data_IF_185936029275
#
_entry.id   IF_185936029275
#
_cell.length_a   1.000
_cell.length_b   1.000
_cell.length_c   1.000
_cell.angle_alpha   90.00
_cell.angle_beta   90.00
_cell.angle_gamma   90.00
#
_symmetry.space_group_name_H-M   'P 1'
#
loop_
_entity.id
_entity.type
_entity.pdbx_description
1 polymer ?
#
# COMPACT_ATOMS: atom_id res chain seq x y z
N UNK A 1 22.01 -20.61 -31.27
CA UNK A 1 22.26 -19.20 -30.19
C UNK A 1 21.59 -18.43 -30.72
N UNK A 2 21.30 -17.73 -31.60
CA UNK A 2 20.70 -16.66 -31.95
C UNK A 2 19.12 -16.43 -31.62
N UNK A 3 18.58 -17.60 -31.55
CA UNK A 3 17.26 -17.90 -31.35
C UNK A 3 17.14 -17.79 -29.55
N UNK A 4 18.39 -18.10 -28.97
CA UNK A 4 18.15 -18.29 -27.58
C UNK A 4 18.21 -17.21 -27.06
N UNK A 5 19.03 -16.24 -27.59
CA UNK A 5 19.36 -14.82 -27.13
C UNK A 5 18.23 -13.88 -27.34
N UNK A 6 17.60 -14.01 -28.85
CA UNK A 6 16.39 -13.45 -28.87
C UNK A 6 15.13 -13.63 -28.05
N UNK A 7 14.87 -14.85 -27.18
CA UNK A 7 14.42 -15.30 -26.46
C UNK A 7 14.08 -14.79 -25.28
N UNK A 8 15.98 -14.86 -24.66
CA UNK A 8 16.00 -14.14 -23.22
C UNK A 8 15.99 -12.41 -23.59
N UNK A 9 16.26 -12.13 -24.72
CA UNK A 9 15.70 -10.36 -24.42
C UNK A 9 14.40 -10.52 -24.81
N UNK A 10 13.91 -11.17 -25.09
CA UNK A 10 12.03 -11.06 -25.13
C UNK A 10 11.42 -10.82 -23.87
N UNK A 11 11.78 -12.02 -22.83
CA UNK A 11 11.54 -12.22 -21.93
C UNK A 11 12.19 -11.32 -20.66
N UNK A 12 13.34 -10.24 -20.55
CA UNK A 12 13.85 -9.50 -20.24
C UNK A 12 13.11 -8.33 -20.32
N UNK A 13 12.70 -7.92 -21.46
CA UNK A 13 12.03 -6.91 -21.83
C UNK A 13 10.55 -6.70 -21.27
N UNK A 14 9.84 -8.15 -21.25
CA UNK A 14 8.80 -8.21 -20.73
C UNK A 14 8.56 -8.42 -18.76
N UNK A 15 9.84 -8.85 -18.56
CA UNK A 15 9.76 -8.65 -17.21
C UNK A 15 10.26 -7.17 -17.01
N UNK A 16 10.76 -6.05 -17.27
CA UNK A 16 11.13 -4.99 -17.05
C UNK A 16 9.97 -4.18 -17.26
N UNK A 17 8.57 -4.37 -18.45
CA UNK A 17 7.34 -3.77 -18.39
C UNK A 17 6.91 -4.06 -17.20
N UNK A 18 6.47 -5.56 -16.79
CA UNK A 18 5.99 -6.12 -15.33
C UNK A 18 6.25 -5.25 -14.28
N UNK A 19 7.64 -4.58 -13.83
CA UNK A 19 8.80 -4.42 -12.79
C UNK A 19 8.03 -2.75 -12.84
N UNK A 20 8.00 -2.19 -13.89
CA UNK A 20 7.60 -1.07 -14.13
C UNK A 20 6.37 -0.57 -13.79
N UNK A 21 5.59 -1.66 -14.14
CA UNK A 21 4.34 -1.41 -14.25
C UNK A 21 3.52 -1.04 -12.75
N UNK A 22 4.11 -2.68 -11.73
CA UNK A 22 4.18 -2.68 -10.42
C UNK A 22 5.16 -1.18 -9.60
N UNK A 23 5.83 -1.09 -10.32
CA UNK A 23 6.41 -0.01 -9.49
C UNK A 23 5.09 1.60 -9.36
N UNK A 24 5.08 1.78 -10.35
CA UNK A 24 4.58 2.92 -10.85
C UNK A 24 2.92 2.66 -9.48
N UNK A 25 2.41 1.62 -9.92
CA UNK A 25 1.17 1.54 -9.09
C UNK A 25 1.35 1.12 -7.29
N UNK A 26 3.00 0.75 -7.12
CA UNK A 26 3.18 1.22 -5.67
C UNK A 26 3.54 2.69 -5.61
N UNK A 27 4.02 3.14 -6.48
CA UNK A 27 3.92 4.95 -5.90
C UNK A 27 3.10 5.42 -5.74
N UNK A 28 2.10 4.72 -6.87
CA UNK A 28 0.60 5.90 -6.32
C UNK A 28 0.03 5.29 -5.40
N UNK A 29 0.04 4.00 -5.06
CA UNK A 29 -0.33 3.32 -3.92
C UNK A 29 0.11 4.12 -2.34
N UNK A 30 1.57 4.84 -2.31
CA UNK A 30 2.01 5.14 -1.20
C UNK A 30 1.51 6.60 -1.21
N UNK A 31 1.69 7.21 -2.19
CA UNK A 31 1.03 8.45 -2.56
C UNK A 31 -0.23 8.79 -2.12
N UNK A 32 -1.19 7.66 -2.59
CA UNK A 32 -2.34 8.02 -1.95
C UNK A 32 -2.99 7.92 -0.75
N UNK A 33 -2.08 6.74 -0.16
CA UNK A 33 -1.99 6.88 1.07
C UNK A 33 -1.91 8.03 2.13
N UNK A 34 -1.08 9.20 1.51
CA UNK A 34 -0.83 10.55 2.25
C UNK A 34 0.85 10.74 2.07
N UNK A 35 1.42 9.34 1.75
CA UNK A 35 2.99 9.75 2.05
C UNK A 35 3.64 10.65 1.13
N UNK A 36 4.90 11.27 1.36
CA UNK A 36 5.31 12.59 0.62
C UNK A 36 6.39 11.71 -0.30
N UNK A 37 6.12 11.23 -1.65
CA UNK A 37 6.82 11.64 -3.22
C UNK A 37 6.60 12.13 -4.00
N UNK A 38 8.44 12.17 -4.65
CA UNK A 38 8.40 13.04 -5.53
C UNK A 38 7.60 12.91 -7.31
N UNK A 39 6.95 13.73 -7.72
CA UNK A 39 6.53 13.69 -8.76
C UNK A 39 7.35 12.70 -10.12
N UNK A 40 8.17 12.88 -10.27
CA UNK A 40 9.31 12.36 -11.23
C UNK A 40 9.47 10.72 -10.45
N UNK A 41 9.45 10.24 -9.27
CA UNK A 41 9.17 9.24 -9.19
C UNK A 41 7.90 8.25 -9.32
N UNK A 42 6.82 8.68 -9.59
CA UNK A 42 5.75 8.59 -9.66
C UNK A 42 4.96 8.42 -10.79
N UNK A 43 5.58 8.86 -11.74
CA UNK A 43 5.25 9.20 -12.75
C UNK A 43 6.39 8.65 -13.90
N UNK A 44 7.71 8.47 -13.25
CA UNK A 44 8.76 7.42 -13.99
C UNK A 44 8.25 7.17 -15.49
N UNK A 45 9.16 7.30 -16.75
CA UNK A 45 8.68 6.96 -17.82
C UNK A 45 9.77 5.37 -17.98
N UNK A 46 9.31 4.71 -19.09
CA UNK A 46 9.57 3.21 -19.15
C UNK A 46 11.29 3.17 -19.25
N UNK A 47 11.64 4.46 -20.21
CA UNK A 47 13.02 4.38 -20.46
C UNK A 47 13.97 5.22 -18.99
N UNK A 48 13.42 5.94 -18.56
CA UNK A 48 13.81 6.13 -17.22
C UNK A 48 14.06 5.57 -16.24
N UNK A 49 12.99 4.30 -16.20
CA UNK A 49 13.23 3.27 -15.04
C UNK A 49 14.03 1.92 -15.77
N UNK A 50 14.56 1.81 -16.98
CA UNK A 50 14.88 1.05 -17.62
C UNK A 50 16.75 1.62 -16.91
N UNK A 51 17.01 2.60 -17.49
CA UNK A 51 18.23 3.21 -17.03
C UNK A 51 18.63 3.31 -15.86
N UNK A 52 17.60 3.16 -15.26
CA UNK A 52 17.76 3.63 -13.60
C UNK A 52 18.16 1.91 -12.72
N UNK A 53 17.15 1.39 -12.91
CA UNK A 53 16.91 -0.09 -12.50
C UNK A 53 17.68 -1.19 -12.75
N UNK A 54 17.66 -0.91 -13.81
CA UNK A 54 18.08 -2.39 -14.76
C UNK A 54 19.93 -2.51 -14.85
N UNK A 55 20.42 -3.36 -14.86
CA UNK A 55 21.42 -4.05 -14.92
C UNK A 55 22.14 -4.42 -16.24
N UNK A 56 23.57 -4.27 -16.38
CA UNK A 56 24.30 -4.35 -17.35
C UNK A 56 24.17 -5.26 -18.36
N UNK A 57 23.25 -6.64 -17.42
CA UNK A 57 23.01 -7.71 -18.29
C UNK A 57 21.41 -7.51 -19.02
N UNK A 58 20.91 -6.73 -18.62
CA UNK A 58 19.65 -6.17 -18.93
C UNK A 58 18.17 -6.89 -18.09
N UNK A 59 18.90 -7.30 -17.09
CA UNK A 59 18.23 -7.65 -15.92
C UNK A 59 17.37 -6.50 -15.09
N UNK A 60 16.27 -6.97 -14.46
CA UNK A 60 15.80 -5.61 -13.25
C UNK A 60 16.73 -6.07 -11.89
N UNK A 61 16.93 -4.54 -11.17
CA UNK A 61 17.76 -5.00 -10.10
C UNK A 61 16.38 -4.40 -9.30
N UNK A 62 15.74 -5.36 -8.41
CA UNK A 62 14.79 -5.56 -7.07
C UNK A 62 15.51 -4.60 -5.94
N UNK A 63 16.91 -4.79 -5.79
CA UNK A 63 17.63 -4.40 -4.46
C UNK A 63 17.52 -2.89 -4.86
N UNK A 64 17.82 -2.24 -6.04
CA UNK A 64 17.85 -0.85 -6.44
C UNK A 64 16.40 -0.21 -6.66
N UNK A 65 15.32 -1.04 -6.04
CA UNK A 65 13.70 -1.18 -6.45
C UNK A 65 13.24 -0.33 -5.00
N UNK A 66 14.40 -0.58 -3.98
CA UNK A 66 13.89 -0.66 -2.35
C UNK A 66 13.54 1.21 -2.19
N UNK A 67 12.63 1.61 -1.44
CA UNK A 67 12.15 2.72 -1.35
C UNK A 67 11.76 3.18 -0.12
N UNK A 68 11.57 4.32 0.12
CA UNK A 68 11.08 4.58 1.74
C UNK A 68 10.09 5.91 1.37
N UNK A 69 9.15 5.80 2.07
CA UNK A 69 8.59 7.53 2.51
C UNK A 69 7.70 7.59 4.09
N UNK A 70 8.06 9.21 3.58
CA UNK A 70 7.55 9.63 5.43
C UNK A 70 6.22 10.17 5.19
N UNK A 71 5.27 10.28 5.96
CA UNK A 71 4.27 10.66 6.30
C UNK A 71 3.99 11.96 6.03
N UNK A 72 2.77 13.19 5.17
CA UNK A 72 3.12 14.22 5.01
C UNK A 72 2.25 14.75 6.10
N UNK A 73 1.99 16.00 6.45
CA UNK A 73 1.91 16.91 7.38
C UNK A 73 0.16 17.05 7.74
N UNK A 74 -0.26 16.61 6.64
CA UNK A 74 -2.05 16.32 6.42
C UNK A 74 -1.92 14.94 6.93
N UNK A 75 -1.22 13.81 6.52
CA UNK A 75 -1.62 12.35 6.81
C UNK A 75 -1.26 12.04 8.58
N UNK A 76 0.00 12.92 9.03
CA UNK A 76 -0.01 12.96 10.73
C UNK A 76 -1.20 13.48 11.13
N UNK A 77 -1.32 14.79 10.96
CA UNK A 77 -2.90 15.59 11.57
C UNK A 77 -3.49 14.91 11.23
N UNK A 78 -3.76 14.10 10.51
CA UNK A 78 -5.16 12.80 10.36
C UNK A 78 -5.16 11.97 11.58
N UNK A 79 -3.96 11.22 11.46
CA UNK A 79 -4.21 10.21 11.99
C UNK A 79 -3.17 10.32 13.93
N UNK A 80 -3.25 11.67 13.79
CA UNK A 80 -2.65 12.03 15.55
C UNK A 80 -4.24 12.14 16.16
N UNK A 81 -3.91 11.29 17.29
CA UNK A 81 -5.22 11.65 18.40
C UNK A 81 -5.62 12.88 18.58
N UNK A 82 -7.30 13.30 19.31
CA UNK A 82 -7.00 14.64 19.74
C UNK A 82 -6.10 14.27 21.61
N UNK A 83 -5.43 15.61 21.64
CA UNK A 83 -4.93 16.01 23.12
C UNK A 83 -6.13 15.40 23.96
N UNK A 84 -5.49 14.82 25.25
CA UNK A 84 -6.33 14.62 26.56
C UNK A 84 -5.41 15.06 27.68
N UNK A 85 -6.21 14.91 28.90
CA UNK A 85 -5.68 15.45 30.10
C UNK A 85 -4.70 14.06 30.34
N UNK A 86 -4.49 12.96 30.28
CA UNK A 86 -3.79 11.97 30.25
C UNK A 86 -2.25 12.04 29.22
N UNK A 87 -2.87 12.26 27.96
CA UNK A 87 -1.98 12.98 27.14
C UNK A 87 -2.01 13.99 26.20
N UNK A 88 -1.38 15.26 26.58
CA UNK A 88 -1.41 16.18 26.09
C UNK A 88 -0.95 16.22 24.78
N UNK A 89 0.27 15.90 24.63
CA UNK A 89 1.16 16.02 23.39
C UNK A 89 1.36 14.66 22.94
N UNK A 90 -0.26 13.56 22.10
CA UNK A 90 -0.21 12.77 21.74
C UNK A 90 0.74 12.90 20.07
N UNK A 91 1.10 11.71 20.05
CA UNK A 91 2.05 11.20 18.86
C UNK A 91 0.68 10.48 17.47
N UNK A 92 1.37 10.87 16.70
CA UNK A 92 0.76 10.69 15.13
C UNK A 92 0.47 8.67 15.33
N UNK A 93 -0.26 7.96 15.17
CA UNK A 93 -0.33 6.78 14.69
C UNK A 93 0.30 5.78 13.34
N UNK A 94 0.72 7.23 12.70
CA UNK A 94 1.55 7.11 11.82
C UNK A 94 3.06 7.15 11.53
N UNK A 95 4.29 6.89 10.66
CA UNK A 95 5.13 6.91 10.52
C UNK A 95 5.95 6.29 8.99
N UNK A 96 7.24 6.18 8.93
CA UNK A 96 7.62 6.15 7.85
C UNK A 96 7.30 4.72 7.30
N UNK A 97 7.19 4.50 5.79
CA UNK A 97 6.77 3.25 5.57
C UNK A 97 7.77 2.75 4.38
N UNK A 98 7.85 1.44 4.56
CA UNK A 98 9.31 0.53 4.14
C UNK A 98 8.87 0.03 2.30
N UNK A 99 9.50 -0.03 1.72
CA UNK A 99 8.74 -0.72 0.45
C UNK A 99 10.03 -1.39 -0.27
N UNK A 100 9.81 -3.04 0.09
CA UNK A 100 10.83 -3.46 -1.13
C UNK A 100 10.40 -4.91 -1.84
N UNK A 101 10.84 -4.84 -3.06
CA UNK A 101 10.87 -5.78 -4.21
C UNK A 101 11.17 -6.73 -3.85
N UNK A 102 11.07 -8.16 -3.98
CA UNK A 102 11.65 -9.20 -3.94
C UNK A 102 11.24 -10.59 -5.20
N UNK A 103 12.07 -11.12 -5.53
CA UNK A 103 11.97 -12.09 -6.74
C UNK A 103 12.17 -13.40 -6.40
N UNK A 104 12.09 -13.75 -5.42
CA UNK A 104 11.39 -15.06 -4.71
C UNK A 104 10.62 -15.37 -5.13
N UNK A 105 10.58 -16.93 -5.52
CA UNK A 105 9.45 -17.68 -6.38
C UNK A 105 8.26 -18.27 -5.30
N UNK A 106 8.94 -17.82 -4.17
CA UNK A 106 8.32 -18.78 -2.47
C UNK A 106 8.96 -17.70 -1.63
N UNK A 107 8.17 -16.93 -0.46
CA UNK A 107 8.41 -16.29 0.54
C UNK A 107 8.03 -17.28 1.88
N UNK A 108 8.87 -17.80 2.75
CA UNK A 108 9.31 -18.38 3.95
C UNK A 108 8.94 -17.84 4.76
N UNK A 109 8.81 -17.87 6.12
CA UNK A 109 8.68 -17.49 7.20
C UNK A 109 9.83 -17.44 7.47
N UNK A 110 11.20 -17.76 7.96
CA UNK A 110 12.30 -16.87 7.84
C UNK A 110 12.65 -15.60 7.27
N UNK A 111 12.61 -15.45 6.05
CA UNK A 111 12.54 -14.46 5.27
C UNK A 111 11.69 -12.94 5.38
N UNK A 112 10.41 -13.51 5.74
CA UNK A 112 9.14 -12.65 6.30
C UNK A 112 9.39 -12.67 7.58
N UNK A 113 10.13 -12.70 8.68
CA UNK A 113 10.76 -12.48 9.81
C UNK A 113 12.20 -11.46 9.93
N UNK A 114 12.85 -12.07 8.93
CA UNK A 114 14.17 -11.35 8.62
C UNK A 114 13.69 -9.45 8.06
N UNK A 115 12.99 -9.87 7.33
CA UNK A 115 12.17 -8.63 6.80
C UNK A 115 11.29 -7.68 7.90
N UNK A 116 10.37 -8.44 9.17
CA UNK A 116 9.54 -7.65 9.84
C UNK A 116 10.52 -7.02 11.01
N UNK A 117 11.80 -8.04 11.38
CA UNK A 117 13.23 -7.29 12.04
C UNK A 117 13.69 -6.37 11.86
N UNK A 118 13.88 -6.28 10.31
CA UNK A 118 14.56 -5.64 9.52
C UNK A 118 13.52 -3.85 9.90
N UNK A 119 12.07 -4.00 9.60
CA UNK A 119 11.48 -2.44 9.70
C UNK A 119 11.50 -2.52 10.95
N UNK A 120 11.24 -3.40 11.88
CA UNK A 120 10.99 -2.77 13.81
C UNK A 120 12.17 -2.51 14.15
N UNK A 121 13.83 -2.90 13.36
CA UNK A 121 15.05 -2.13 13.53
C UNK A 121 15.30 -0.86 13.56
N UNK A 122 15.18 -0.62 12.36
CA UNK A 122 15.11 0.78 11.16
C UNK A 122 13.68 1.67 11.65
N UNK A 123 12.56 1.24 12.48
CA UNK A 123 11.76 1.95 12.96
C UNK A 123 10.68 2.39 11.91
N UNK A 124 10.80 1.88 10.97
CA UNK A 124 9.93 2.13 9.85
C UNK A 124 7.87 1.13 10.11
N UNK A 125 7.42 2.12 10.45
CA UNK A 125 5.69 1.64 11.41
C UNK A 125 4.92 0.61 10.48
N UNK A 126 5.27 0.96 9.05
CA UNK A 126 4.76 0.10 8.12
C UNK A 126 6.05 -0.78 6.79
N UNK A 127 5.89 -1.81 6.89
CA UNK A 127 6.79 -2.40 6.05
C UNK A 127 6.10 -3.02 4.84
N UNK A 128 6.21 -2.72 3.62
CA UNK A 128 5.02 -3.57 2.30
C UNK A 128 6.36 -4.42 1.62
N UNK A 129 5.88 -5.59 1.45
CA UNK A 129 7.03 -6.59 0.30
C UNK A 129 5.99 -6.67 -1.19
N UNK A 130 6.68 -6.12 -2.13
CA UNK A 130 5.92 -6.77 -3.43
C UNK A 130 6.94 -7.88 -3.71
N UNK A 131 6.11 -9.03 -4.14
CA UNK A 131 6.79 -10.56 -4.06
C UNK A 131 6.26 -10.59 -5.91
N UNK A 132 7.11 -11.41 -6.48
CA UNK A 132 7.04 -12.42 -7.94
C UNK A 132 5.90 -13.93 -7.29
N UNK A 133 6.37 -14.28 -6.51
CA UNK A 133 6.18 -15.59 -5.39
C UNK A 133 5.30 -15.65 -4.46
N UNK A 134 4.50 -16.75 -4.25
CA UNK A 134 3.05 -16.64 -3.16
C UNK A 134 3.92 -16.61 -1.82
N UNK A 135 3.30 -16.37 -0.75
CA UNK A 135 3.53 -16.61 0.27
C UNK A 135 3.02 -17.40 1.30
N UNK A 136 3.94 -18.31 1.76
CA UNK A 136 3.36 -19.53 2.34
C UNK A 136 2.83 -19.60 3.93
N UNK A 137 1.93 -20.02 4.11
CA UNK A 137 1.25 -20.18 5.07
C UNK A 137 1.80 -19.92 6.46
N UNK A 138 3.31 -20.23 6.41
CA UNK A 138 4.00 -20.50 7.64
C UNK A 138 4.69 -18.38 7.18
N UNK A 139 5.07 -18.17 6.51
CA UNK A 139 5.13 -16.19 6.43
C UNK A 139 3.87 -15.80 7.20
N UNK A 140 2.76 -16.13 6.33
CA UNK A 140 1.87 -15.51 7.03
C UNK A 140 1.35 -15.25 8.34
N UNK A 141 2.06 -16.26 9.39
CA UNK A 141 1.76 -17.04 10.46
C UNK A 141 2.87 -15.81 11.35
N UNK A 142 3.68 -15.66 10.59
CA UNK A 142 4.78 -14.67 11.33
C UNK A 142 3.83 -13.01 11.37
N UNK A 143 3.39 -12.30 10.76
CA UNK A 143 3.16 -11.08 10.33
C UNK A 143 2.92 -10.36 11.74
N UNK A 144 1.32 -11.32 12.43
CA UNK A 144 1.09 -10.43 14.11
C UNK A 144 1.70 -10.66 14.80
N UNK A 145 2.81 -11.20 14.66
CA UNK A 145 3.83 -11.60 16.23
C UNK A 145 4.49 -10.18 16.26
N UNK A 146 4.74 -9.61 15.03
CA UNK A 146 5.49 -8.28 15.19
C UNK A 146 4.43 -6.83 15.02
N UNK A 147 3.37 -7.51 14.97
CA UNK A 147 1.67 -5.90 14.63
C UNK A 147 2.25 -5.32 16.29
N UNK A 148 2.74 -5.50 17.11
CA UNK A 148 2.94 -4.59 18.14
C UNK A 148 4.20 -3.25 17.74
N UNK A 149 4.85 -3.45 16.89
CA UNK A 149 6.05 -2.66 16.49
C UNK A 149 5.97 -2.47 14.89
N UNK A 150 5.77 -2.80 13.90
CA UNK A 150 5.33 -2.68 12.67
C UNK A 150 4.51 -3.29 12.17
N UNK A 151 3.62 -2.74 11.10
CA UNK A 151 2.84 -3.19 10.32
C UNK A 151 3.32 -3.99 9.36
N UNK A 152 3.00 -5.18 8.83
CA UNK A 152 3.19 -5.75 7.62
C UNK A 152 2.32 -6.18 6.52
N UNK A 153 2.80 -5.90 5.16
CA UNK A 153 1.80 -6.42 4.26
C UNK A 153 2.73 -6.28 3.21
N UNK A 154 1.71 -7.37 2.34
CA UNK A 154 2.69 -8.01 1.48
C UNK A 154 1.25 -7.59 -0.48
N UNK A 155 2.04 -7.85 -1.30
CA UNK A 155 1.09 -7.51 -2.82
C UNK A 155 1.92 -8.61 -3.42
N UNK A 156 1.18 -9.22 -4.15
CA UNK A 156 2.11 -10.20 -5.59
C UNK A 156 2.64 -8.94 -6.74
N UNK A 157 3.20 -8.87 -6.98
CA UNK A 157 3.51 -8.34 -8.20
C UNK A 157 2.34 -8.31 -9.22
N UNK A 158 2.10 -9.03 -9.44
CA UNK A 158 0.75 -9.56 -10.59
C UNK A 158 -0.59 -8.49 -10.14
N UNK A 159 -0.67 -8.85 -9.17
CA UNK A 159 -2.32 -7.62 -8.59
C UNK A 159 -1.78 -5.94 -8.90
N UNK A 160 -0.55 -5.67 -9.16
CA UNK A 160 -0.11 -4.44 -9.02
C UNK A 160 0.54 -3.92 -10.43
N UNK A 161 -0.17 -4.82 -11.30
CA UNK A 161 0.29 -4.23 -12.95
C UNK A 161 -0.54 -3.35 -13.71
N UNK A 162 -1.69 -3.10 -12.69
CA UNK A 162 -3.21 -2.20 -13.31
C UNK A 162 -3.02 -1.62 -11.56
N UNK A 163 -3.47 -0.46 -11.37
CA UNK A 163 -4.13 0.45 -10.64
C UNK A 163 -5.39 -0.10 -10.42
N UNK A 164 -6.01 -0.34 -10.00
CA UNK A 164 -7.70 -0.61 -9.49
C UNK A 164 -8.22 0.58 -9.42
N UNK A 165 -7.74 1.64 -8.70
CA UNK A 165 -8.40 2.76 -8.06
C UNK A 165 -9.12 3.88 -9.55
N UNK A 166 -7.97 3.48 -10.20
CA UNK A 166 -8.08 4.70 -11.71
C UNK A 166 -9.23 3.75 -12.49
N UNK A 167 -9.99 2.60 -12.23
CA UNK A 167 -10.90 1.83 -13.24
C UNK A 167 -12.30 3.02 -12.93
N UNK A 168 -13.39 3.16 -14.14
CA UNK A 168 -14.18 3.89 -14.32
C UNK A 168 -15.15 3.26 -13.31
N UNK A 169 -15.33 1.97 -12.66
CA UNK A 169 -16.42 1.91 -11.85
C UNK A 169 -15.73 1.64 -10.35
N UNK A 170 -14.86 2.02 -10.02
CA UNK A 170 -14.07 2.15 -8.99
C UNK A 170 -14.10 3.41 -8.03
N UNK A 171 -15.33 3.64 -7.51
CA UNK A 171 -15.31 5.21 -6.97
C UNK A 171 -14.08 5.88 -5.89
N UNK A 172 -13.88 7.06 -5.71
CA UNK A 172 -12.80 7.59 -4.94
C UNK A 172 -13.06 7.22 -3.60
N UNK A 173 -12.31 6.88 -2.58
CA UNK A 173 -12.13 6.23 -1.44
C UNK A 173 -12.01 6.94 -0.42
N UNK A 174 -11.87 7.45 0.74
CA UNK A 174 -11.45 8.65 1.68
C UNK A 174 -11.30 7.75 3.09
N UNK A 175 -10.61 7.63 3.91
CA UNK A 175 -10.77 7.01 4.75
C UNK A 175 -10.95 7.99 5.67
N UNK A 176 -11.58 8.00 6.83
CA UNK A 176 -12.16 9.12 7.66
C UNK A 176 -10.72 9.09 9.31
N UNK A 177 -10.82 10.17 9.31
CA UNK A 177 -10.31 10.24 10.55
C UNK A 177 -10.85 9.83 11.86
N UNK A 178 -10.68 9.83 13.12
CA UNK A 178 -11.16 9.34 13.83
C UNK A 178 -12.15 10.26 14.44
N UNK A 179 -12.06 11.47 14.23
CA UNK A 179 -12.69 13.09 14.83
C UNK A 179 -14.01 12.78 13.69
N UNK A 180 -13.88 12.65 12.57
CA UNK A 180 -14.92 12.72 11.45
C UNK A 180 -15.59 11.26 11.60
N UNK A 181 -14.89 10.39 12.51
CA UNK A 181 -16.00 9.04 12.39
C UNK A 181 -17.12 9.10 13.80
N UNK A 182 -16.36 10.13 14.64
CA UNK A 182 -17.31 10.21 16.05
C UNK A 182 -17.99 11.43 15.25
N UNK A 183 -18.11 12.44 14.72
CA UNK A 183 -18.71 13.40 13.63
C UNK A 183 -19.61 12.74 13.27
N UNK A 184 -19.67 11.88 12.33
CA UNK A 184 -20.55 10.90 11.53
C UNK A 184 -21.68 10.21 12.28
N UNK A 185 -21.02 9.49 13.44
CA UNK A 185 -21.84 8.41 13.80
C UNK A 185 -22.96 9.49 14.49
N UNK A 186 -22.47 10.37 15.38
CA UNK A 186 -23.20 11.13 15.72
C UNK A 186 -24.09 12.53 14.96
N UNK A 187 -23.88 12.45 13.91
CA UNK A 187 -25.00 13.36 13.18
C UNK A 187 -25.86 12.33 12.32
N UNK A 188 -25.55 11.34 12.33
CA UNK A 188 -26.85 10.11 11.93
C UNK A 188 -27.46 9.16 13.07
N UNK A 189 -26.70 9.45 14.74
CA UNK A 189 -27.54 8.66 15.62
C UNK A 189 -27.41 7.26 15.62
N UNK A 190 -25.79 6.47 14.59
CA UNK A 190 -25.78 5.71 14.50
C UNK A 190 -24.62 4.65 15.26
N UNK A 191 -24.59 3.69 15.81
CA UNK A 191 -23.67 3.01 15.93
C UNK A 191 -23.33 1.98 14.64
N UNK A 192 -21.28 2.06 14.94
CA UNK A 192 -20.79 1.40 13.96
C UNK A 192 -21.27 0.16 13.54
N UNK A 193 -21.83 -0.92 14.16
CA UNK A 193 -22.63 -1.93 13.55
C UNK A 193 -23.23 -1.99 12.91
N UNK A 194 -24.01 -0.64 12.50
CA UNK A 194 -25.08 -0.39 12.01
C UNK A 194 -24.82 0.00 10.34
N UNK A 195 -23.48 0.59 9.92
CA UNK A 195 -23.00 0.88 9.07
C UNK A 195 -22.83 -0.42 7.81
N UNK A 196 -23.18 -0.16 6.47
CA UNK A 196 -22.50 -1.39 5.77
C UNK A 196 -21.07 -1.44 5.18
N UNK A 197 -20.89 -2.62 5.32
CA UNK A 197 -19.66 -3.52 5.78
C UNK A 197 -18.10 -2.96 4.23
N UNK A 198 -17.31 -3.09 4.76
CA UNK A 198 -16.03 -3.48 3.39
C UNK A 198 -15.30 -4.30 4.24
N UNK A 199 -14.86 -5.62 3.60
CA UNK A 199 -13.77 -6.57 4.16
C UNK A 199 -12.85 -5.85 4.27
N UNK A 200 -11.49 -6.55 5.14
CA UNK A 200 -10.21 -6.00 5.18
C UNK A 200 -9.39 -6.46 3.45
N UNK A 201 -9.92 -7.74 3.40
CA UNK A 201 -9.35 -8.61 1.96
C UNK A 201 -10.06 -7.88 0.69
N UNK A 202 -10.86 -7.04 0.71
CA UNK A 202 -11.42 -6.17 -0.48
C UNK A 202 -10.20 -5.80 -0.94
N UNK A 203 -9.85 -5.65 -2.55
CA UNK A 203 -8.85 -5.19 -2.75
C UNK A 203 -8.94 -3.43 -2.77
N UNK A 204 -9.25 -2.78 -2.44
CA UNK A 204 -9.26 -1.33 -2.13
C UNK A 204 -9.18 -1.16 -0.62
N UNK A 205 -9.52 -1.79 0.12
CA UNK A 205 -9.50 -2.17 1.68
C UNK A 205 -8.24 -2.16 1.90
N UNK A 206 -7.53 -3.01 0.65
CA UNK A 206 -5.89 -3.75 0.87
C UNK A 206 -5.06 -2.48 0.37
N UNK A 207 -5.59 -1.70 -0.74
CA UNK A 207 -4.60 -0.66 -1.41
C UNK A 207 -4.89 0.08 -0.29
N UNK A 208 -5.67 0.94 0.53
CA UNK A 208 -5.44 1.73 1.33
C UNK A 208 -5.09 1.04 2.43
N UNK A 209 -4.28 0.08 2.93
CA UNK A 209 -4.42 -0.62 3.77
C UNK A 209 -5.01 0.02 5.35
N UNK A 210 -6.60 -0.51 5.04
CA UNK A 210 -7.48 -0.18 5.51
C UNK A 210 -7.45 -1.03 7.05
N UNK A 211 -7.35 -0.93 8.32
CA UNK A 211 -7.66 -1.73 9.38
C UNK A 211 -9.07 -1.81 10.26
N UNK A 212 -9.56 -2.91 10.82
CA UNK A 212 -10.82 -3.27 11.54
C UNK A 212 -11.43 -1.52 12.78
N UNK A 213 -12.49 -1.77 12.46
CA UNK A 213 -12.89 -0.20 12.59
C UNK A 213 -12.71 0.95 12.53
N UNK A 214 -11.80 1.18 11.27
CA UNK A 214 -11.81 2.61 10.02
C UNK A 214 -12.92 2.21 9.54
N UNK A 215 -13.29 3.53 8.78
CA UNK A 215 -14.74 3.76 7.93
C UNK A 215 -14.23 4.99 7.01
N UNK A 216 -14.39 4.03 5.61
CA UNK A 216 -14.44 4.92 4.32
C UNK A 216 -15.56 5.45 4.08
N UNK A 217 -14.92 7.04 3.58
CA UNK A 217 -16.03 7.45 2.83
C UNK A 217 -16.12 7.31 1.51
N UNK A 218 -16.64 6.68 0.30
CA UNK A 218 -16.84 6.23 -1.20
C UNK A 218 -18.45 7.61 -1.66
N UNK A 219 -17.19 8.43 -2.92
CA UNK A 219 -17.47 9.57 -3.52
C UNK A 219 -18.04 8.69 -4.64
N UNK A 220 -19.26 8.81 -5.12
CA UNK A 220 -19.46 8.18 -6.77
C UNK A 220 -20.50 9.16 -7.30
N UNK A 221 -20.16 9.20 -8.51
CA UNK A 221 -21.48 9.82 -9.56
C UNK A 221 -22.68 9.40 -9.30
N UNK A 222 -23.59 10.10 -9.37
CA UNK A 222 -24.98 9.51 -9.59
C UNK A 222 -25.57 10.69 -10.33
N UNK A 223 -26.68 9.59 -11.36
CA UNK A 223 -27.45 10.24 -12.34
C UNK A 223 -28.14 11.48 -11.80
N UNK A 224 -28.98 11.00 -10.20
CA UNK A 224 -30.01 12.02 -9.74
C UNK A 224 -29.47 13.18 -8.51
N UNK A 225 -28.36 12.69 -8.17
CA UNK A 225 -27.83 13.57 -7.18
C UNK A 225 -26.66 14.27 -7.20
N UNK A 226 -26.26 14.17 -8.62
CA UNK A 226 -24.81 14.10 -9.13
C UNK A 226 -23.59 13.73 -8.74
N UNK A 227 -23.37 13.65 -7.16
CA UNK A 227 -22.29 13.70 -6.36
C UNK A 227 -23.15 12.83 -5.07
N UNK A 228 -22.64 11.44 -4.84
CA UNK A 228 -23.54 10.12 -4.01
C UNK A 228 -21.87 10.16 -2.74
N UNK A 229 -22.66 10.84 -1.72
CA UNK A 229 -21.33 9.99 -0.30
C UNK A 229 -21.95 8.64 0.36
N UNK A 230 -21.53 7.71 0.31
CA UNK A 230 -21.52 6.77 1.36
C UNK A 230 -20.39 6.29 2.44
N UNK A 231 -20.99 5.65 3.28
CA UNK A 231 -20.04 5.29 4.32
C UNK A 231 -20.06 3.69 4.77
N UNK A 232 -18.66 2.98 4.65
CA UNK A 232 -18.11 1.72 4.86
C UNK A 232 -17.69 1.21 6.44
N UNK A 233 -18.16 0.30 7.28
CA UNK A 233 -17.53 -0.25 8.22
C UNK A 233 -16.07 -1.36 7.45
N UNK A 234 -14.89 -1.34 8.51
CA UNK A 234 -14.02 -2.35 7.71
C UNK A 234 -14.19 -2.90 8.81
N UNK A 235 -14.04 -4.26 8.08
CA UNK A 235 -14.21 -5.51 8.96
C UNK A 235 -13.11 -6.92 8.82
#
# INVERSE_FOLDING_TARGET
MADMENLNSEANERSIVKAWRAWRTAHEMVQDRGYELAEEEVKISLDAFRTQYTSIDGTVSRERMKFSARPSAEMQKKYTPAATANNPEPQPDVGTIWIEFNDDPSVGAEAMRKFAKFCSHEHYRTGMMILSGNVSSAAKKEIPKFAQWTTIEWFLEEDLLINITHHELVPRHVILSREEKIALLKRYRLKETQLPRILQRDPVAKYFGMRRGQIVKIIRSSETAGRYASYRLCV
#
